data_IF_976064751148
#
_entry.id   IF_976064751148
#
_cell.length_a   1.000
_cell.length_b   1.000
_cell.length_c   1.000
_cell.angle_alpha   90.00
_cell.angle_beta   90.00
_cell.angle_gamma   90.00
#
_symmetry.space_group_name_H-M   'P 1'
#
loop_
_entity.id
_entity.type
_entity.pdbx_description
1 polymer ?
#
# COMPACT_ATOMS: atom_id res chain seq x y z
N UNK A 1 -12.88 15.07 -26.68
CA UNK A 1 -14.45 14.38 -25.88
C UNK A 1 -14.59 14.30 -24.64
N UNK A 2 -15.59 14.58 -24.01
CA UNK A 2 -15.79 15.04 -22.87
C UNK A 2 -15.82 13.42 -21.89
N UNK A 3 -14.33 14.01 -21.40
CA UNK A 3 -13.61 12.10 -21.10
C UNK A 3 -13.42 12.19 -19.41
N UNK A 4 -15.06 12.08 -18.82
CA UNK A 4 -15.57 11.75 -17.62
C UNK A 4 -15.84 9.98 -17.76
N UNK A 5 -15.10 9.43 -17.92
CA UNK A 5 -15.09 8.04 -17.47
C UNK A 5 -16.13 8.01 -16.11
N UNK A 6 -16.83 7.00 -15.72
CA UNK A 6 -18.06 6.91 -14.31
C UNK A 6 -17.05 5.74 -13.50
N UNK A 7 -15.97 5.19 -14.13
CA UNK A 7 -15.10 4.62 -13.48
C UNK A 7 -13.73 4.60 -13.56
N UNK A 8 -12.81 4.03 -12.79
CA UNK A 8 -11.65 3.73 -12.76
C UNK A 8 -10.99 2.95 -13.85
N UNK A 9 -9.80 3.77 -14.76
CA UNK A 9 -9.36 2.75 -15.67
C UNK A 9 -7.86 1.86 -15.04
N UNK A 10 -7.88 0.28 -15.03
CA UNK A 10 -7.34 -0.28 -14.23
C UNK A 10 -5.69 0.14 -14.78
N UNK A 11 -5.16 0.94 -14.38
CA UNK A 11 -4.01 1.25 -14.39
C UNK A 11 -3.09 1.10 -13.32
N UNK A 12 -1.85 0.53 -12.87
CA UNK A 12 -0.87 0.46 -11.92
C UNK A 12 -0.37 1.58 -11.47
N UNK A 13 0.08 1.96 -10.39
CA UNK A 13 0.87 3.30 -10.41
C UNK A 13 2.12 3.49 -10.52
N UNK A 14 3.09 2.16 -10.88
CA UNK A 14 4.19 1.86 -11.53
C UNK A 14 4.10 2.63 -13.30
N UNK A 15 2.88 2.46 -13.95
CA UNK A 15 2.66 2.90 -14.95
C UNK A 15 2.25 4.29 -15.25
N UNK A 16 1.68 4.42 -13.92
CA UNK A 16 1.50 6.47 -13.88
C UNK A 16 2.85 6.87 -13.81
N UNK A 17 3.82 6.55 -12.99
CA UNK A 17 4.84 6.87 -12.67
C UNK A 17 5.73 7.24 -14.09
N UNK A 18 5.93 5.58 -14.70
CA UNK A 18 6.90 5.83 -16.27
C UNK A 18 6.19 6.41 -17.07
N UNK A 19 5.13 6.65 -17.32
CA UNK A 19 4.46 7.47 -18.23
C UNK A 19 4.63 9.31 -17.64
N UNK A 20 4.73 9.18 -16.84
CA UNK A 20 4.95 10.74 -16.22
C UNK A 20 6.27 11.28 -16.52
N UNK A 21 7.23 10.08 -15.99
CA UNK A 21 8.40 10.32 -16.60
C UNK A 21 9.14 10.70 -17.73
N UNK A 22 8.42 9.48 -18.74
CA UNK A 22 8.95 9.49 -20.32
C UNK A 22 8.32 10.83 -20.72
N UNK A 23 7.28 11.84 -20.42
CA UNK A 23 6.80 12.70 -20.87
C UNK A 23 7.13 13.90 -20.40
N UNK A 24 8.42 13.99 -19.65
CA UNK A 24 8.90 15.07 -18.55
C UNK A 24 9.74 16.05 -19.74
N UNK A 25 11.10 15.17 -20.13
CA UNK A 25 12.06 15.65 -21.02
C UNK A 25 11.10 16.13 -21.94
N UNK A 26 10.71 15.43 -23.32
CA UNK A 26 10.58 15.73 -24.15
C UNK A 26 8.71 15.53 -24.84
N UNK A 27 7.91 16.23 -25.79
CA UNK A 27 6.72 15.63 -26.13
C UNK A 27 6.56 14.48 -26.93
N UNK A 28 6.03 13.71 -26.22
CA UNK A 28 5.84 12.25 -26.66
C UNK A 28 4.86 11.66 -27.72
N UNK A 29 4.55 11.16 -28.34
CA UNK A 29 3.48 10.54 -29.70
C UNK A 29 3.24 9.19 -28.97
N UNK A 30 2.53 8.83 -29.27
CA UNK A 30 1.47 7.64 -28.55
C UNK A 30 2.41 6.05 -29.43
N UNK A 31 2.93 6.16 -30.89
CA UNK A 31 4.21 5.63 -31.04
C UNK A 31 5.40 5.26 -30.36
N UNK A 32 6.05 6.29 -29.63
CA UNK A 32 6.80 6.48 -29.49
C UNK A 32 7.26 5.66 -28.09
N UNK A 33 5.67 6.29 -27.56
CA UNK A 33 5.45 5.51 -25.60
C UNK A 33 4.86 4.05 -25.76
N UNK A 34 4.51 3.30 -27.15
CA UNK A 34 4.34 1.64 -27.38
C UNK A 34 5.32 1.41 -27.67
N UNK A 35 6.39 1.79 -28.35
CA UNK A 35 7.81 1.11 -28.64
C UNK A 35 8.50 1.29 -26.53
N UNK A 36 8.70 1.87 -26.30
CA UNK A 36 9.02 2.36 -24.93
C UNK A 36 8.77 1.71 -24.00
N UNK A 37 7.22 1.44 -23.79
CA UNK A 37 6.91 0.50 -22.70
C UNK A 37 6.59 -0.77 -22.70
N UNK A 38 7.18 -1.59 -24.01
CA UNK A 38 6.85 -2.85 -24.66
C UNK A 38 4.77 -3.36 -24.20
N UNK A 39 3.97 -2.55 -24.81
CA UNK A 39 2.65 -3.32 -24.55
C UNK A 39 2.00 -2.83 -25.95
N UNK A 40 0.82 -3.41 -25.81
CA UNK A 40 -0.58 -3.21 -26.88
C UNK A 40 -0.66 -1.65 -26.47
N UNK A 41 -1.20 -1.15 -27.67
CA UNK A 41 -1.61 0.23 -28.05
C UNK A 41 -2.97 0.22 -27.53
N UNK A 42 -3.45 -0.56 -27.20
CA UNK A 42 -4.97 -0.75 -26.44
C UNK A 42 -4.39 -0.55 -25.00
N UNK A 43 -3.71 -1.28 -24.21
CA UNK A 43 -2.84 -0.98 -22.83
C UNK A 43 -2.00 0.14 -22.84
N UNK A 44 -1.62 0.64 -23.45
CA UNK A 44 -1.05 2.25 -23.61
C UNK A 44 -2.56 3.64 -23.47
N UNK A 45 -3.45 2.86 -24.38
CA UNK A 45 -4.14 4.23 -24.65
C UNK A 45 -4.97 4.21 -23.18
N UNK A 46 -5.06 3.09 -22.94
CA UNK A 46 -5.69 3.21 -21.30
C UNK A 46 -5.05 4.07 -20.03
N UNK A 47 -3.55 3.76 -20.14
CA UNK A 47 -2.43 4.30 -19.63
C UNK A 47 -2.76 6.17 -19.57
N UNK A 48 -2.71 6.36 -20.83
CA UNK A 48 -2.39 7.35 -21.67
C UNK A 48 -3.64 8.58 -20.78
N UNK A 49 -5.30 7.59 -20.95
CA UNK A 49 -6.30 8.38 -21.04
C UNK A 49 -6.26 8.51 -19.45
N UNK A 50 -5.89 7.35 -18.65
CA UNK A 50 -5.90 7.98 -17.10
C UNK A 50 -5.03 8.91 -16.51
N UNK A 51 -4.00 8.69 -17.13
CA UNK A 51 -2.57 9.94 -16.92
C UNK A 51 -3.52 11.41 -17.32
N UNK A 52 -3.96 11.70 -18.12
CA UNK A 52 -4.80 13.06 -19.12
C UNK A 52 -5.67 13.32 -17.72
N UNK A 53 -6.78 12.05 -17.19
CA UNK A 53 -7.63 12.28 -16.51
C UNK A 53 -7.14 12.71 -14.66
N UNK A 54 -5.89 12.19 -14.57
CA UNK A 54 -5.41 12.31 -13.28
C UNK A 54 -4.33 14.16 -13.53
N UNK A 55 -4.49 14.52 -14.66
CA UNK A 55 -3.65 15.97 -15.10
C UNK A 55 -2.58 15.57 -14.88
N UNK A 56 -1.82 14.62 -15.05
CA UNK A 56 -0.63 13.77 -14.50
C UNK A 56 0.55 14.77 -16.13
N UNK A 57 -0.43 14.35 -17.34
CA UNK A 57 -0.12 14.97 -18.65
C UNK A 57 -1.17 15.46 -19.64
N UNK A 58 -0.56 16.15 -20.32
CA UNK A 58 -1.74 17.03 -21.11
C UNK A 58 -1.43 16.75 -22.61
N UNK A 59 -2.20 16.70 -24.07
CA UNK A 59 -2.02 16.96 -24.84
C UNK A 59 -2.21 18.01 -25.20
N UNK A 60 -0.87 18.25 -26.18
CA UNK A 60 -0.52 19.65 -27.34
C UNK A 60 -1.56 19.45 -28.31
N UNK A 61 -2.55 19.98 -28.30
CA UNK A 61 -3.19 20.51 -29.85
C UNK A 61 -1.91 20.89 -31.14
N UNK A 62 -1.62 19.92 -31.80
CA UNK A 62 -1.44 20.47 -33.31
C UNK A 62 -1.66 22.31 -33.53
N UNK A 63 -1.20 23.04 -33.24
CA UNK A 63 -1.28 24.28 -33.33
C UNK A 63 -0.22 24.93 -34.49
N UNK A 64 0.01 24.91 -35.42
CA UNK A 64 1.28 25.95 -36.45
C UNK A 64 2.19 25.71 -36.78
N UNK A 65 2.37 24.43 -37.69
CA UNK A 65 3.28 24.19 -38.54
C UNK A 65 2.86 23.35 -39.78
N UNK A 66 1.96 23.48 -40.41
CA UNK A 66 1.65 23.23 -41.75
C UNK A 66 1.95 21.83 -42.43
N UNK A 67 2.21 21.12 -41.55
CA UNK A 67 2.36 19.68 -41.49
C UNK A 67 1.44 18.35 -41.46
N UNK A 68 0.76 18.14 -42.65
CA UNK A 68 -0.30 17.38 -42.54
C UNK A 68 -0.65 15.71 -41.27
N UNK A 69 0.64 15.88 -40.75
CA UNK A 69 0.64 14.48 -39.52
C UNK A 69 -0.60 15.31 -38.05
N UNK A 70 -1.59 14.67 -38.31
CA UNK A 70 -2.46 15.21 -37.02
C UNK A 70 -1.60 14.18 -35.93
N UNK A 71 -0.70 14.20 -35.75
CA UNK A 71 -0.45 12.70 -34.52
C UNK A 71 -0.56 13.81 -32.88
N UNK A 72 -1.22 13.39 -32.05
CA UNK A 72 -1.28 13.61 -30.79
C UNK A 72 0.21 13.61 -30.17
N UNK A 73 0.26 14.54 -28.92
CA UNK A 73 1.70 14.77 -28.50
C UNK A 73 1.24 15.05 -27.31
N UNK A 74 1.86 14.18 -26.28
CA UNK A 74 1.86 14.34 -24.57
C UNK A 74 2.94 14.86 -24.28
N UNK A 75 3.03 16.03 -23.02
CA UNK A 75 4.04 16.06 -22.17
C UNK A 75 3.22 16.40 -21.20
N UNK A 76 4.14 16.08 -19.72
CA UNK A 76 3.83 16.49 -18.21
C UNK A 76 3.17 17.81 -18.15
N UNK A 77 2.23 17.84 -17.02
CA UNK A 77 1.71 19.24 -16.50
C UNK A 77 2.54 19.71 -15.29
N UNK A 78 2.60 20.59 -14.82
CA UNK A 78 2.53 21.48 -13.38
C UNK A 78 2.24 20.26 -12.48
N UNK A 79 1.37 19.43 -12.65
CA UNK A 79 1.12 18.33 -11.52
C UNK A 79 1.71 16.98 -11.87
N UNK A 80 2.05 16.65 -13.14
CA UNK A 80 2.69 15.59 -13.34
C UNK A 80 3.97 15.52 -12.72
N UNK A 81 4.67 17.12 -12.51
CA UNK A 81 6.29 17.42 -12.19
C UNK A 81 6.25 17.45 -11.00
N UNK A 82 5.66 17.99 -10.23
CA UNK A 82 4.78 17.35 -8.43
C UNK A 82 4.98 16.37 -7.88
N UNK A 83 4.32 15.50 -9.15
CA UNK A 83 3.86 13.95 -8.90
C UNK A 83 5.42 13.14 -8.82
N UNK A 84 5.94 13.74 -9.82
CA UNK A 84 7.20 12.82 -10.15
C UNK A 84 8.68 13.74 -9.04
N UNK A 85 8.60 14.47 -8.99
CA UNK A 85 9.46 14.87 -7.50
C UNK A 85 9.06 14.48 -6.82
N UNK A 86 7.91 14.08 -5.93
CA UNK A 86 7.40 13.35 -5.03
C UNK A 86 7.41 11.85 -4.65
N UNK A 87 7.92 11.61 -6.28
CA UNK A 87 8.36 9.87 -6.27
C UNK A 87 10.02 9.88 -6.30
N UNK A 88 10.51 10.98 -6.99
CA UNK A 88 12.16 10.80 -6.65
C UNK A 88 12.60 11.30 -5.10
N UNK A 89 11.86 11.63 -4.68
CA UNK A 89 12.06 12.15 -2.90
C UNK A 89 11.56 11.35 -1.92
N UNK A 90 11.18 10.15 -2.84
CA UNK A 90 10.24 9.07 -2.08
C UNK A 90 9.14 9.47 -0.94
N UNK A 91 9.01 10.47 -1.26
CA UNK A 91 7.81 11.11 -0.42
C UNK A 91 6.29 10.56 -0.94
N UNK A 92 5.92 9.29 -0.46
CA UNK A 92 4.48 8.50 -0.75
C UNK A 92 3.45 9.00 -0.27
N UNK A 93 3.65 9.90 0.90
CA UNK A 93 2.32 10.47 1.50
C UNK A 93 1.97 11.32 0.37
N UNK A 94 2.75 12.43 -0.22
CA UNK A 94 2.77 13.54 -1.20
C UNK A 94 2.53 13.03 -1.95
N UNK A 95 2.64 11.87 -3.09
CA UNK A 95 2.08 10.94 -3.75
C UNK A 95 1.02 10.77 -3.77
N UNK A 96 0.35 9.98 -2.70
CA UNK A 96 -1.21 9.92 -2.46
C UNK A 96 -2.22 11.05 -2.34
N UNK A 97 -1.55 12.45 -1.73
CA UNK A 97 -2.58 13.68 -1.89
C UNK A 97 -2.03 14.03 -3.11
N UNK A 98 -1.34 14.07 -3.91
CA UNK A 98 -1.77 14.25 -5.56
C UNK A 98 -2.80 13.23 -5.76
N UNK A 99 -2.66 12.27 -5.93
CA UNK A 99 -3.76 10.94 -6.28
C UNK A 99 -5.08 11.55 -5.69
N UNK A 100 -5.25 11.96 -4.36
CA UNK A 100 -6.48 11.84 -3.35
C UNK A 100 -6.88 13.37 -4.18
N UNK A 101 -6.42 13.98 -4.61
CA UNK A 101 -7.18 15.74 -5.07
C UNK A 101 -6.95 15.29 -6.35
N UNK A 102 -6.50 14.45 -7.09
CA UNK A 102 -6.92 14.51 -8.88
C UNK A 102 -7.73 13.20 -9.00
N UNK A 103 -7.71 12.21 -7.64
CA UNK A 103 -8.72 11.54 -8.63
C UNK A 103 -9.87 11.20 -7.48
N UNK A 104 -11.05 11.48 -7.95
CA UNK A 104 -11.72 11.36 -7.04
C UNK A 104 -12.59 9.84 -6.43
N UNK A 105 -12.48 9.27 -7.43
CA UNK A 105 -12.44 7.44 -7.31
C UNK A 105 -11.43 7.18 -5.70
N UNK A 106 -10.13 7.41 -6.18
CA UNK A 106 -9.10 7.25 -4.91
C UNK A 106 -9.42 8.11 -3.74
N UNK A 107 -9.55 9.41 -3.62
CA UNK A 107 -9.98 10.04 -2.76
C UNK A 107 -11.54 9.49 -2.02
N UNK A 108 -12.32 9.18 -2.83
CA UNK A 108 -13.76 8.66 -2.18
C UNK A 108 -13.21 7.40 -1.29
N UNK A 109 -12.43 6.80 -1.93
CA UNK A 109 -11.74 5.30 -1.33
C UNK A 109 -11.40 5.32 0.09
N UNK A 110 -10.06 6.17 0.18
CA UNK A 110 -9.31 6.77 1.39
C UNK A 110 -10.49 7.23 2.44
N UNK A 111 -10.99 8.36 2.12
CA UNK A 111 -12.57 8.39 2.54
C UNK A 111 -13.39 8.22 3.79
N UNK A 112 -13.88 7.08 2.94
CA UNK A 112 -15.21 5.80 3.20
C UNK A 112 -13.92 5.18 4.20
N UNK A 113 -12.79 4.63 3.61
CA UNK A 113 -11.89 3.80 4.67
C UNK A 113 -11.66 4.34 5.92
N UNK A 114 -11.67 5.63 5.70
CA UNK A 114 -10.92 5.99 7.12
C UNK A 114 -12.05 6.30 8.08
N UNK A 115 -13.24 6.47 7.70
CA UNK A 115 -14.54 6.22 9.07
C UNK A 115 -15.37 4.52 8.91
N UNK A 116 -14.84 4.03 8.25
CA UNK A 116 -15.57 2.75 8.77
C UNK A 116 -14.53 1.83 8.84
N UNK A 117 -13.24 2.38 8.64
CA UNK A 117 -12.10 0.82 9.37
C UNK A 117 -11.98 0.12 10.33
N UNK A 118 -11.59 -0.93 10.62
CA UNK A 118 -11.04 -1.40 9.79
C UNK A 118 -12.35 -2.03 8.49
N UNK A 119 -12.19 -2.35 7.33
CA UNK A 119 -13.26 -2.63 6.30
C UNK A 119 -12.51 -4.13 5.45
N UNK A 120 -13.88 -4.67 4.98
CA UNK A 120 -13.67 -6.00 3.77
C UNK A 120 -13.68 -5.11 2.79
N UNK A 121 -13.20 -5.74 1.97
CA UNK A 121 -13.59 -4.91 0.34
C UNK A 121 -15.21 -5.12 -0.29
N UNK A 122 -15.96 -5.94 -0.03
CA UNK A 122 -17.39 -5.65 0.02
C UNK A 122 -18.25 -4.77 0.97
N UNK A 123 -17.43 -4.93 1.86
CA UNK A 123 -17.98 -3.40 3.17
C UNK A 123 -17.57 -2.18 2.07
N UNK A 124 -16.76 -2.06 2.02
CA UNK A 124 -16.03 -1.06 1.36
C UNK A 124 -16.84 -0.39 0.05
N UNK A 125 -16.62 -1.68 -0.84
CA UNK A 125 -17.57 -1.35 -2.27
C UNK A 125 -19.22 -1.02 -2.08
N UNK A 126 -19.34 -1.79 -1.32
CA UNK A 126 -20.85 -1.09 -0.76
C UNK A 126 -21.31 0.35 -0.57
N UNK A 127 -20.28 0.68 0.72
CA UNK A 127 -20.33 1.93 1.15
C UNK A 127 -20.16 3.22 0.26
N UNK A 128 -19.16 2.67 -0.83
CA UNK A 128 -18.76 3.19 -1.89
C UNK A 128 -19.88 3.70 -2.90
N UNK A 129 -20.60 2.81 -3.35
CA UNK A 129 -21.68 3.02 -4.19
C UNK A 129 -22.78 3.93 -3.16
N UNK A 130 -22.99 3.32 -1.65
CA UNK A 130 -24.15 4.31 -1.26
C UNK A 130 -23.98 5.83 -1.54
N UNK A 131 -22.72 5.68 -0.79
CA UNK A 131 -22.37 7.42 -0.77
C UNK A 131 -22.40 7.97 -2.12
N UNK A 132 -21.87 7.45 -2.76
CA UNK A 132 -22.02 8.33 -4.43
C UNK A 132 -22.71 8.15 -5.62
N UNK A 133 -24.23 6.94 -5.04
CA UNK A 133 -25.09 7.21 -5.92
C UNK A 133 -25.65 8.02 -6.74
N UNK A 134 -25.74 9.51 -6.20
CA UNK A 134 -25.91 10.71 -6.60
C UNK A 134 -24.33 11.78 -7.23
N UNK A 135 -23.53 10.62 -7.62
CA UNK A 135 -22.54 11.20 -8.24
C UNK A 135 -22.36 10.89 -9.41
N UNK A 136 -21.46 11.48 -10.76
CA UNK A 136 -21.79 10.59 -11.53
C UNK A 136 -19.80 9.74 -11.68
N UNK A 137 -19.79 9.57 -10.13
CA UNK A 137 -18.49 8.38 -10.45
C UNK A 137 -19.45 6.73 -10.11
N UNK A 138 -18.87 5.77 -10.71
CA UNK A 138 -19.65 4.48 -10.35
C UNK A 138 -18.19 3.72 -9.64
N UNK A 139 -18.84 3.18 -8.67
CA UNK A 139 -17.82 1.97 -8.19
C UNK A 139 -17.62 0.49 -8.55
N UNK A 140 -16.82 -0.20 -8.64
CA UNK A 140 -16.47 -2.01 -8.64
C UNK A 140 -15.53 -2.30 -8.19
N UNK A 141 -15.69 -3.53 -7.89
CA UNK A 141 -14.83 -4.57 -7.43
C UNK A 141 -12.92 -4.32 -7.63
N UNK A 142 -13.34 -4.15 -9.36
CA UNK A 142 -12.20 -3.84 -10.25
C UNK A 142 -11.52 -2.40 -9.98
N UNK A 143 -11.92 -1.57 -9.56
CA UNK A 143 -11.82 0.09 -9.78
C UNK A 143 -11.61 0.29 -7.96
N UNK A 144 -12.20 -0.46 -7.28
CA UNK A 144 -11.52 -0.52 -5.50
C UNK A 144 -10.21 -1.10 -5.76
N UNK A 145 -10.37 -2.07 -6.45
CA UNK A 145 -9.11 -2.53 -6.25
C UNK A 145 -7.80 -2.14 -6.79
N UNK A 146 -8.13 -1.70 -8.02
CA UNK A 146 -6.78 -0.45 -8.69
C UNK A 146 -6.24 0.78 -7.35
N UNK A 147 -7.20 1.47 -7.43
CA UNK A 147 -7.42 2.30 -5.83
C UNK A 147 -6.46 2.06 -4.72
N UNK A 148 -6.95 0.88 -4.10
CA UNK A 148 -7.13 -0.25 -2.55
C UNK A 148 -5.14 -0.40 -3.11
N UNK A 149 -4.72 -0.78 -4.41
CA UNK A 149 -3.50 -1.01 -5.07
C UNK A 149 -2.12 -0.06 -4.78
N UNK A 150 -2.61 0.84 -5.08
CA UNK A 150 -1.97 2.69 -5.25
C UNK A 150 -1.90 2.73 -3.77
N UNK A 151 -2.79 2.77 -3.05
CA UNK A 151 -3.10 3.03 -1.30
C UNK A 151 -2.08 2.33 -0.42
N UNK A 152 -2.56 0.84 -0.85
CA UNK A 152 -1.30 -0.13 -0.17
C UNK A 152 -0.22 -0.04 -0.66
N UNK A 153 0.26 0.45 -1.80
CA UNK A 153 1.67 0.65 -2.08
C UNK A 153 2.48 1.94 -1.81
N UNK A 154 1.90 2.90 -1.48
CA UNK A 154 2.45 3.79 -1.27
C UNK A 154 1.99 4.04 0.38
N UNK A 155 1.75 3.23 0.61
CA UNK A 155 1.95 2.80 2.85
C UNK A 155 0.88 3.82 3.68
N UNK A 156 -0.28 4.34 2.58
CA UNK A 156 -1.16 4.73 3.24
C UNK A 156 -1.97 4.25 3.94
N UNK A 157 -2.57 3.32 3.72
CA UNK A 157 -3.24 2.00 4.36
C UNK A 157 -2.32 0.57 3.78
N UNK A 158 -3.08 -0.33 4.98
CA UNK A 158 -2.34 -1.56 4.58
C UNK A 158 -3.55 -2.57 4.83
N UNK A 159 -3.44 -3.76 4.11
CA UNK A 159 -4.53 -4.84 4.14
C UNK A 159 -3.68 -6.25 5.53
N UNK A 160 -4.80 -6.26 6.22
CA UNK A 160 -4.36 -7.82 6.98
C UNK A 160 -4.20 -8.69 5.99
N UNK A 161 -2.60 -9.12 5.99
CA UNK A 161 -2.46 -10.86 5.49
C UNK A 161 -3.27 -11.91 5.91
N UNK A 162 -3.82 -11.88 6.12
CA UNK A 162 -4.14 -13.37 6.68
C UNK A 162 -6.70 -12.95 7.01
N UNK A 163 -6.82 -12.09 7.42
CA UNK A 163 -8.45 -11.38 7.06
C UNK A 163 -8.40 -10.36 5.98
N UNK A 164 -7.65 -10.13 5.05
CA UNK A 164 -7.76 -9.11 3.64
C UNK A 164 -8.58 -8.02 4.31
N UNK A 165 -8.89 -7.39 5.50
CA UNK A 165 -9.22 -6.37 6.00
C UNK A 165 -8.49 -5.03 5.77
N UNK A 166 -9.05 -3.92 5.17
CA UNK A 166 -8.27 -3.08 4.75
C UNK A 166 -8.48 -1.82 6.19
N UNK A 167 -7.41 -1.20 6.58
CA UNK A 167 -7.21 0.03 7.36
C UNK A 167 -5.97 1.07 7.01
N UNK A 168 -6.43 2.35 7.48
CA UNK A 168 -5.45 3.32 7.18
C UNK A 168 -4.08 3.10 7.94
N UNK A 169 -3.16 3.73 7.92
CA UNK A 169 -1.65 3.60 8.56
C UNK A 169 -1.74 5.04 8.70
N UNK A 170 -1.90 4.98 10.18
CA UNK A 170 -1.83 6.76 10.53
C UNK A 170 -0.45 7.00 11.96
N UNK A 171 0.15 5.99 12.15
CA UNK A 171 1.55 5.92 12.78
C UNK A 171 2.45 5.61 12.41
N UNK A 172 4.21 5.83 12.51
CA UNK A 172 5.21 5.27 12.02
C UNK A 172 6.17 4.50 13.23
N UNK A 173 5.14 4.84 14.70
CA UNK A 173 5.27 4.42 15.72
C UNK A 173 4.28 3.74 16.79
N UNK A 174 4.70 3.00 17.38
CA UNK A 174 3.85 2.34 18.59
C UNK A 174 3.29 3.38 19.48
N UNK A 175 2.02 3.08 19.52
CA UNK A 175 1.51 3.71 20.94
C UNK A 175 2.25 3.35 22.20
N UNK A 176 2.21 4.14 23.29
CA UNK A 176 2.66 4.02 24.45
C UNK A 176 1.78 2.85 25.17
N UNK A 177 0.74 2.41 24.73
CA UNK A 177 -0.62 1.62 25.17
C UNK A 177 -0.08 -0.11 24.64
N UNK A 178 1.26 0.44 24.01
CA UNK A 178 1.37 -0.66 22.88
C UNK A 178 1.97 -2.10 23.68
N UNK A 179 2.10 -2.61 24.86
CA UNK A 179 2.13 -3.69 25.69
C UNK A 179 0.91 -3.81 26.12
N UNK A 180 0.16 -3.53 26.37
CA UNK A 180 -1.16 -3.54 26.66
C UNK A 180 -2.28 -4.19 25.21
N UNK A 181 -2.08 -3.84 24.60
CA UNK A 181 -2.56 -4.09 23.42
C UNK A 181 -1.90 -5.27 22.48
N UNK A 182 -0.93 -5.25 22.69
CA UNK A 182 -0.14 -6.65 22.16
C UNK A 182 -0.70 -8.23 23.10
N UNK A 183 -0.73 -7.82 24.24
CA UNK A 183 -1.08 -8.80 25.07
C UNK A 183 -2.41 -8.79 24.90
N UNK A 184 -3.40 -8.38 24.81
CA UNK A 184 -4.79 -8.21 24.66
C UNK A 184 -4.78 -9.23 23.09
N UNK A 185 -4.31 -9.01 22.18
CA UNK A 185 -4.08 -9.81 20.54
C UNK A 185 -3.46 -11.23 21.00
N UNK A 186 -1.89 -11.39 21.86
CA UNK A 186 -1.80 -12.33 22.23
C UNK A 186 -2.63 -13.47 22.63
N UNK A 187 -3.62 -12.97 23.42
CA UNK A 187 -4.34 -13.85 24.26
C UNK A 187 -5.06 -14.33 23.30
N UNK A 188 -6.09 -13.49 22.34
CA UNK A 188 -6.91 -13.75 21.97
C UNK A 188 -6.53 -14.48 20.58
N UNK A 189 -5.32 -14.56 20.29
CA UNK A 189 -4.62 -15.69 18.67
C UNK A 189 -4.60 -16.93 19.97
N UNK A 190 -3.99 -16.98 21.20
CA UNK A 190 -3.62 -18.34 21.69
C UNK A 190 -5.05 -18.87 22.29
N UNK A 191 -6.37 -18.14 22.51
CA UNK A 191 -7.38 -18.95 22.90
C UNK A 191 -8.06 -19.76 21.01
N UNK A 192 -7.95 -18.99 19.85
CA UNK A 192 -8.19 -19.37 18.83
C UNK A 192 -7.61 -20.78 18.84
N UNK A 193 -6.41 -20.92 19.57
CA UNK A 193 -5.46 -22.36 18.96
C UNK A 193 -6.17 -23.58 19.72
N UNK A 194 -7.09 -23.66 20.59
CA UNK A 194 -7.92 -24.30 21.58
C UNK A 194 -6.75 -25.23 22.83
N UNK A 195 -7.85 -25.16 23.93
CA UNK A 195 -7.17 -25.61 25.28
C UNK A 195 -6.10 -26.72 25.19
N UNK A 196 -4.55 -26.40 25.61
CA UNK A 196 -3.95 -26.87 26.79
C UNK A 196 -2.53 -26.77 26.66
N UNK A 197 -2.05 -26.23 27.76
CA UNK A 197 -0.43 -25.89 28.03
C UNK A 197 -0.27 -24.33 27.94
N UNK A 198 -0.41 -23.78 28.97
CA UNK A 198 -0.31 -22.38 29.13
C UNK A 198 0.99 -21.83 28.80
N UNK A 199 1.53 -22.14 27.76
CA UNK A 199 2.92 -21.48 27.56
C UNK A 199 2.95 -21.59 26.25
N UNK A 200 1.96 -20.91 25.18
CA UNK A 200 2.10 -21.63 23.73
C UNK A 200 2.54 -20.25 23.12
N UNK A 201 3.48 -20.42 22.65
CA UNK A 201 4.37 -19.26 21.10
C UNK A 201 3.36 -18.58 20.44
N UNK A 202 3.07 -17.46 20.01
CA UNK A 202 2.04 -16.91 19.09
C UNK A 202 3.21 -16.55 17.74
N UNK A 203 2.90 -16.93 16.73
CA UNK A 203 3.29 -16.64 15.38
C UNK A 203 3.47 -14.67 15.37
N UNK A 204 4.69 -14.13 15.47
CA UNK A 204 4.80 -12.64 15.06
C UNK A 204 4.27 -12.06 13.72
N UNK A 205 4.07 -13.05 12.97
CA UNK A 205 3.64 -12.67 11.55
C UNK A 205 2.12 -12.50 11.76
N UNK A 206 1.49 -13.05 12.51
CA UNK A 206 0.01 -13.01 12.79
C UNK A 206 -0.19 -11.90 13.81
N UNK A 207 0.34 -11.97 15.28
CA UNK A 207 0.30 -10.73 15.62
C UNK A 207 0.86 -9.72 15.31
N UNK A 208 1.35 -9.10 14.28
CA UNK A 208 2.37 -8.29 13.47
C UNK A 208 0.75 -7.63 12.76
N UNK A 209 0.23 -8.13 12.25
CA UNK A 209 -1.36 -8.22 11.50
C UNK A 209 -2.08 -7.73 12.30
N UNK A 210 -2.80 -7.97 13.12
CA UNK A 210 -3.55 -8.24 14.01
C UNK A 210 -3.63 -7.15 15.11
N UNK A 211 -2.04 -6.64 15.27
CA UNK A 211 -1.76 -5.26 16.17
C UNK A 211 -1.96 -4.13 15.60
N UNK A 212 -1.18 -4.21 14.37
CA UNK A 212 -1.09 -2.95 12.84
C UNK A 212 -2.59 -2.83 12.68
N UNK A 213 -3.03 -3.73 12.37
CA UNK A 213 -4.92 -3.63 12.24
C UNK A 213 -5.48 -2.74 13.23
N UNK A 214 -5.36 -2.96 14.64
CA UNK A 214 -6.01 -2.34 15.81
C UNK A 214 -5.13 -0.91 16.51
N UNK A 215 -3.97 -0.72 16.14
CA UNK A 215 -3.52 0.44 16.54
C UNK A 215 -2.77 1.51 15.30
N UNK A 216 -2.99 0.76 13.79
CA UNK A 216 -3.32 1.93 13.04
C UNK A 216 -1.52 2.61 12.56
N UNK A 217 -0.55 1.40 13.11
CA UNK A 217 0.83 1.91 12.82
C UNK A 217 1.13 0.57 11.33
N UNK A 218 2.63 0.90 11.09
CA UNK A 218 3.13 0.39 9.81
C UNK A 218 3.54 -0.89 10.64
N UNK A 219 4.09 -1.91 9.59
CA UNK A 219 5.12 -2.80 10.37
C UNK A 219 5.82 -3.18 10.75
N UNK A 220 6.87 -1.83 10.35
CA UNK A 220 8.00 -1.59 10.85
C UNK A 220 8.12 -0.98 12.24
N UNK A 221 7.10 -0.08 12.68
CA UNK A 221 6.99 0.31 13.67
C UNK A 221 6.43 -0.71 14.71
N UNK A 222 5.68 -1.29 14.28
CA UNK A 222 5.43 -2.99 15.12
C UNK A 222 6.64 -3.71 15.22
N UNK A 223 7.42 -3.94 14.27
CA UNK A 223 8.72 -4.42 14.37
C UNK A 223 9.53 -3.90 15.59
N UNK A 224 10.10 -2.44 15.02
CA UNK A 224 10.68 -1.81 16.57
C UNK A 224 9.68 -1.58 17.43
N UNK A 225 8.61 -1.72 17.73
CA UNK A 225 8.10 -1.67 18.97
C UNK A 225 8.38 -3.45 20.22
N UNK A 226 8.06 -4.03 19.23
CA UNK A 226 8.60 -5.93 19.65
C UNK A 226 9.21 -5.89 19.73
N UNK A 227 10.60 -5.88 19.13
CA UNK A 227 11.84 -5.56 19.80
C UNK A 227 12.60 -4.69 21.15
N UNK A 228 12.07 -3.60 21.14
CA UNK A 228 12.07 -2.83 22.27
C UNK A 228 11.66 -3.51 23.24
N UNK A 229 10.38 -3.94 23.37
CA UNK A 229 9.58 -3.96 24.23
C UNK A 229 10.13 -5.38 24.85
N UNK A 230 10.59 -6.35 24.10
CA UNK A 230 11.82 -7.70 24.64
C UNK A 230 12.67 -7.27 25.20
N UNK A 231 13.53 -6.68 24.63
CA UNK A 231 14.89 -5.71 25.47
C UNK A 231 14.26 -4.66 26.68
N UNK A 232 13.34 -4.34 26.77
CA UNK A 232 13.39 -3.94 28.37
C UNK A 232 12.28 -4.83 29.11
N UNK A 233 12.26 -5.92 28.93
CA UNK A 233 11.68 -7.27 29.09
C UNK A 233 12.37 -8.42 29.14
N UNK A 234 13.41 -8.70 29.42
CA UNK A 234 14.67 -9.51 29.05
C UNK A 234 13.58 -11.00 30.80
N UNK A 235 13.08 -12.29 30.04
CA UNK A 235 12.93 -12.88 31.06
C UNK A 235 11.59 -12.92 31.15
N UNK A 236 10.74 -11.97 30.69
CA UNK A 236 9.11 -11.48 30.71
C UNK A 236 8.96 -12.08 29.87
N UNK A 237 9.50 -11.62 28.76
CA UNK A 237 8.84 -12.03 26.90
C UNK A 237 10.29 -12.44 26.29
N UNK A 238 10.24 -13.87 25.44
CA UNK A 238 10.96 -14.14 24.58
C UNK A 238 10.79 -14.50 23.49
N UNK A 239 11.63 -13.89 22.38
CA UNK A 239 11.89 -14.32 21.01
C UNK A 239 11.87 -15.57 20.89
N UNK A 240 11.40 -16.41 20.20
CA UNK A 240 11.68 -17.68 19.50
C UNK A 240 12.52 -17.63 18.29
N UNK A 241 13.49 -18.17 17.72
CA UNK A 241 13.28 -18.87 16.38
C UNK A 241 13.00 -19.77 15.91
N UNK A 242 12.29 -20.41 14.62
CA UNK A 242 11.92 -22.00 14.67
C UNK A 242 12.41 -22.17 13.14
N UNK A 243 12.19 -23.88 13.29
CA UNK A 243 12.74 -24.37 11.54
C UNK A 243 12.05 -23.80 11.06
N UNK A 244 12.29 -23.82 9.78
CA UNK A 244 11.51 -23.35 8.42
C UNK A 244 10.60 -24.09 8.01
N UNK A 245 10.08 -25.01 8.90
CA UNK A 245 8.77 -26.51 8.45
C UNK A 245 7.94 -26.19 9.36
N UNK A 246 7.38 -25.31 10.42
CA UNK A 246 6.45 -25.05 11.56
C UNK A 246 5.64 -24.23 10.99
N UNK A 247 4.35 -24.73 10.50
CA UNK A 247 3.06 -24.74 11.03
C UNK A 247 2.22 -23.22 10.36
N UNK A 248 2.95 -21.93 10.82
CA UNK A 248 2.97 -21.01 10.10
C UNK A 248 2.68 -20.78 8.37
N UNK A 249 1.11 -21.50 8.35
CA UNK A 249 0.57 -22.10 7.32
C UNK A 249 -0.10 -20.49 6.27
N UNK A 250 0.55 -19.92 5.45
CA UNK A 250 -0.38 -19.39 3.97
C UNK A 250 -1.26 -18.25 4.13
N UNK A 251 -0.43 -17.18 4.53
CA UNK A 251 -0.87 -15.47 4.30
C UNK A 251 -1.38 -15.51 3.10
N UNK A 252 -2.99 -15.27 2.57
CA UNK A 252 -3.61 -15.90 1.50
C UNK A 252 -3.30 -14.37 0.88
N UNK A 253 -2.95 -13.52 1.98
CA UNK A 253 -2.73 -11.96 0.95
C UNK A 253 -1.11 -11.22 1.32
N UNK A 254 -0.28 -11.26 0.15
CA UNK A 254 0.67 -10.90 0.13
C UNK A 254 1.14 -8.98 -0.03
N UNK A 255 2.37 -8.81 0.93
CA UNK A 255 2.81 -7.31 1.15
C UNK A 255 3.21 -6.59 -0.02
N UNK A 256 2.55 -5.24 -0.65
CA UNK A 256 2.87 -5.01 -1.71
C UNK A 256 3.27 -3.30 -1.83
N UNK A 257 4.48 -3.47 -2.47
CA UNK A 257 5.25 -1.93 -2.46
C UNK A 257 5.69 -1.49 -3.18
N UNK A 258 6.34 -0.15 -3.50
CA UNK A 258 6.91 0.51 -4.31
C UNK A 258 8.15 1.00 -3.61
N UNK A 259 9.07 1.14 -4.50
CA UNK A 259 10.18 2.01 -4.32
C UNK A 259 10.63 2.69 -5.52
N UNK A 260 11.63 3.39 -5.45
CA UNK A 260 13.07 3.25 -6.47
C UNK A 260 13.50 2.81 -6.90
N UNK A 261 13.54 2.26 -8.50
CA UNK A 261 14.82 1.31 -8.76
C UNK A 261 16.22 1.79 -8.23
N UNK A 262 16.71 1.14 -8.42
CA UNK A 262 18.43 1.03 -8.27
C UNK A 262 19.17 0.55 -9.27
N UNK A 263 18.14 0.44 -10.88
CA UNK A 263 18.87 -0.34 -11.72
C UNK A 263 17.80 0.60 -12.98
N UNK A 264 18.68 1.05 -14.32
CA UNK A 264 18.53 1.41 -15.57
C UNK A 264 17.22 1.38 -16.02
N UNK A 265 16.45 0.18 -15.75
CA UNK A 265 14.85 -0.40 -16.61
C UNK A 265 13.91 0.56 -15.83
N UNK A 266 14.01 1.26 -15.27
CA UNK A 266 12.89 2.23 -15.12
C UNK A 266 12.97 2.93 -13.56
N UNK A 267 11.94 4.13 -13.44
CA UNK A 267 12.08 5.01 -12.00
C UNK A 267 11.29 4.06 -10.86
N UNK A 268 10.72 3.57 -10.79
CA UNK A 268 10.13 2.33 -9.60
C UNK A 268 10.10 1.48 -9.77
N UNK A 269 10.39 0.20 -8.71
CA UNK A 269 9.50 -1.30 -8.74
C UNK A 269 9.01 -1.47 -8.05
N UNK A 270 7.83 -2.48 -8.11
CA UNK A 270 6.54 -3.12 -7.50
C UNK A 270 6.92 -4.12 -6.87
N UNK A 271 6.87 -4.64 -5.93
CA UNK A 271 6.62 -5.69 -5.39
C UNK A 271 5.32 -6.12 -4.58
N UNK A 272 5.37 -7.56 -5.04
CA UNK A 272 4.48 -8.16 -4.09
C UNK A 272 4.76 -9.64 -3.22
N UNK A 273 4.66 -9.37 -2.43
CA UNK A 273 5.32 -10.62 -1.57
C UNK A 273 4.60 -11.80 -0.05
N UNK A 274 4.63 -12.77 -0.32
CA UNK A 274 3.61 -13.43 0.58
C UNK A 274 4.96 -14.35 2.06
N UNK A 275 6.28 -13.87 1.79
CA UNK A 275 7.46 -14.60 1.82
C UNK A 275 7.55 -13.14 2.75
N UNK A 276 7.18 -12.01 2.50
CA UNK A 276 7.84 -11.14 3.57
C UNK A 276 6.44 -10.90 4.28
N UNK A 277 5.04 -11.19 4.11
CA UNK A 277 4.08 -11.55 5.12
C UNK A 277 4.91 -12.52 6.31
N UNK A 278 5.25 -13.50 5.85
CA UNK A 278 6.02 -14.30 6.87
C UNK A 278 7.25 -14.45 7.34
N UNK A 279 7.99 -12.70 7.26
CA UNK A 279 8.90 -12.83 7.84
C UNK A 279 8.95 -12.42 9.33
N UNK A 280 9.64 -13.12 10.00
CA UNK A 280 9.71 -12.83 11.46
C UNK A 280 10.26 -11.37 12.09
N UNK A 281 10.70 -11.41 13.04
CA UNK A 281 11.54 -10.28 13.71
C UNK A 281 12.76 -10.06 13.64
N UNK A 282 13.49 -9.19 13.26
CA UNK A 282 15.31 -9.52 13.30
C UNK A 282 15.99 -8.48 14.48
N UNK A 283 16.76 -9.34 15.22
CA UNK A 283 17.37 -9.21 16.36
C UNK A 283 18.66 -9.35 16.44
N UNK A 284 19.88 -8.23 16.60
CA UNK A 284 21.18 -8.70 16.45
C UNK A 284 21.33 -9.78 15.10
N UNK A 285 21.07 -9.52 14.01
CA UNK A 285 21.11 -10.03 12.68
C UNK A 285 20.64 -11.61 13.01
N UNK A 286 19.53 -12.00 13.71
CA UNK A 286 19.03 -13.06 13.70
C UNK A 286 17.46 -12.96 13.58
N UNK A 287 17.03 -13.82 13.17
CA UNK A 287 15.45 -13.78 12.81
C UNK A 287 14.47 -14.69 13.64
N UNK A 288 13.97 -14.31 14.13
CA UNK A 288 12.93 -14.47 15.29
C UNK A 288 11.44 -14.79 15.22
N UNK A 289 10.43 -15.77 15.07
CA UNK A 289 9.14 -16.14 14.42
C UNK A 289 8.52 -16.29 15.26
N UNK A 290 8.10 -16.56 16.88
CA UNK A 290 7.84 -16.46 17.59
C UNK A 290 7.53 -15.48 19.12
N UNK A 291 6.55 -15.76 19.38
CA UNK A 291 7.00 -14.62 20.61
C UNK A 291 6.32 -15.48 21.98
N UNK A 292 6.95 -15.94 22.70
CA UNK A 292 6.54 -16.48 23.98
C UNK A 292 6.63 -15.17 25.40
N UNK A 293 5.25 -15.37 26.29
CA UNK A 293 4.99 -14.34 27.20
C UNK A 293 4.96 -15.07 28.35
N UNK A 294 5.63 -14.79 29.98
CA UNK A 294 6.20 -15.26 31.03
C UNK A 294 5.63 -14.99 31.74
N UNK A 295 5.11 -13.67 31.73
CA UNK A 295 4.68 -12.63 32.40
C UNK A 295 4.53 -11.34 31.55
N UNK A 296 3.30 -11.06 32.09
CA UNK A 296 2.57 -10.20 31.75
C UNK A 296 2.16 -8.65 32.44
N UNK A 297 3.35 -8.48 33.56
CA UNK A 297 3.92 -7.09 34.35
C UNK A 297 4.63 -6.35 33.04
N UNK A 298 4.79 -6.60 32.12
CA UNK A 298 5.92 -5.63 30.83
C UNK A 298 5.59 -4.40 31.17
N UNK A 299 6.98 -3.51 31.17
CA UNK A 299 7.55 -1.91 31.21
C UNK A 299 8.06 -1.73 29.68
N UNK A 300 6.87 -0.69 29.59
CA UNK A 300 7.39 -0.20 27.98
C UNK A 300 7.93 1.48 27.90
N UNK A 301 9.01 1.84 27.53
CA UNK A 301 9.53 3.19 27.03
C UNK A 301 9.38 2.90 25.60
N UNK A 302 8.47 3.51 24.58
CA UNK A 302 8.77 3.79 23.00
C UNK A 302 10.04 4.89 23.38
N UNK A 303 10.75 5.46 23.74
CA UNK A 303 12.09 6.01 23.38
C UNK A 303 13.18 5.89 24.43
N UNK A 304 13.95 4.66 23.80
CA UNK A 304 15.53 4.49 24.80
C UNK A 304 16.20 5.51 24.61
#
# INVERSE_FOLDING_TARGET
MSDQRPTVRPVTLARLVEITDACLNSSQTMSNLEEQFDTTERRLRSIVLESLRLDLIRTLQSTDDGRDDEVDRYRVTTVGEQFHEAVTDEDWRQVSSILETRSPHYGAFLSVLEEIQPAELQTLLAELEDRNEHTPYAFNQTGVEVVGDWAERLGVIQRNAFTGTYYVVDRSTVPPNFPFVLLAVFDELEERTGVNLSQRYVSIPELREFLCERVRCDRDAFDTGLTTLVGQNIGKLELLGAPTDTGAKDAEWGIKQIRLADDEEGLVTTTHSTEQVMAGVEQYGKRYYYLAVHDDAVTFDPEP
#
